data_IF_375779577844
#
_entry.id   IF_375779577844
#
_cell.length_a   1.000
_cell.length_b   1.000
_cell.length_c   1.000
_cell.angle_alpha   90.00
_cell.angle_beta   90.00
_cell.angle_gamma   90.00
#
_symmetry.space_group_name_H-M   'P 1'
#
loop_
_entity.id
_entity.type
_entity.pdbx_description
1 polymer ?
#
# COMPACT_ATOMS: atom_id res chain seq x y z
N UNK A 1 -43.81 1.83 49.24
CA UNK A 1 -43.11 0.91 49.16
C UNK A 1 -42.24 0.50 47.65
N UNK A 2 -43.78 -0.19 47.07
CA UNK A 2 -43.89 -0.48 45.67
C UNK A 2 -43.26 0.33 44.67
N UNK A 3 -43.55 1.73 44.68
CA UNK A 3 -42.88 2.82 43.15
C UNK A 3 -41.88 2.91 43.80
N UNK A 4 -41.26 2.89 44.84
CA UNK A 4 -39.41 2.74 44.41
C UNK A 4 -38.96 1.87 44.05
N UNK A 5 -39.41 0.33 44.51
CA UNK A 5 -39.33 -0.65 43.39
C UNK A 5 -39.21 -0.50 41.95
N UNK A 6 -40.14 -0.06 41.89
CA UNK A 6 -40.20 0.06 40.28
C UNK A 6 -39.33 0.86 39.34
N UNK A 7 -39.26 2.28 40.20
CA UNK A 7 -38.60 3.27 39.67
C UNK A 7 -36.69 2.58 39.29
N UNK A 8 -36.31 1.52 40.57
CA UNK A 8 -34.96 1.19 40.19
C UNK A 8 -34.90 0.23 39.43
N UNK A 9 -35.94 -0.86 39.05
CA UNK A 9 -35.67 -1.72 38.02
C UNK A 9 -36.08 -0.93 37.04
N UNK A 10 -36.32 -0.04 36.95
CA UNK A 10 -36.63 0.66 35.30
C UNK A 10 -35.42 1.40 34.66
N UNK A 11 -34.67 1.68 36.07
CA UNK A 11 -33.16 2.40 35.78
C UNK A 11 -31.98 1.32 35.43
N UNK A 12 -32.39 -0.04 36.27
CA UNK A 12 -31.69 -0.95 35.54
C UNK A 12 -31.58 -1.23 34.33
N UNK A 13 -32.97 -1.72 33.70
CA UNK A 13 -33.33 -2.00 32.23
C UNK A 13 -32.49 -0.91 31.27
N UNK A 14 -33.34 0.43 31.62
CA UNK A 14 -32.33 1.61 30.91
C UNK A 14 -30.69 1.70 30.62
N UNK A 15 -29.84 1.67 31.41
CA UNK A 15 -28.35 1.45 31.46
C UNK A 15 -28.16 -0.11 30.73
N UNK A 16 -28.89 -1.72 31.13
CA UNK A 16 -28.81 -2.54 30.63
C UNK A 16 -28.81 -2.28 28.79
N UNK A 17 -30.26 -1.63 28.30
CA UNK A 17 -30.26 -1.71 26.55
C UNK A 17 -29.06 -0.87 26.18
N UNK A 18 -28.73 0.13 27.36
CA UNK A 18 -28.03 1.32 27.00
C UNK A 18 -26.62 0.70 26.66
N UNK A 19 -26.19 0.07 27.31
CA UNK A 19 -24.75 -0.80 27.46
C UNK A 19 -25.07 -1.76 25.99
N UNK A 20 -25.50 -2.50 25.66
CA UNK A 20 -26.61 -3.50 24.75
C UNK A 20 -26.41 -2.69 23.55
N UNK A 21 -26.60 -1.59 23.04
CA UNK A 21 -26.86 -1.06 22.40
C UNK A 21 -25.26 -0.20 21.89
N UNK A 22 -24.57 -0.05 22.36
CA UNK A 22 -22.97 0.17 22.42
C UNK A 22 -22.42 -0.94 22.32
N UNK A 23 -22.71 -2.21 22.81
CA UNK A 23 -21.62 -3.19 22.56
C UNK A 23 -22.04 -3.65 21.13
N UNK A 24 -23.52 -3.27 20.56
CA UNK A 24 -23.67 -3.91 18.90
C UNK A 24 -22.83 -3.03 18.45
N UNK A 25 -22.78 -1.73 18.43
CA UNK A 25 -22.38 -0.70 17.38
C UNK A 25 -20.84 -0.64 17.54
N UNK A 26 -20.09 -1.70 18.02
CA UNK A 26 -18.52 -1.99 18.39
C UNK A 26 -17.92 -3.14 17.11
N UNK A 27 -19.03 -4.06 16.51
CA UNK A 27 -18.80 -4.74 15.53
C UNK A 27 -18.67 -4.66 14.33
N UNK A 28 -18.92 -3.38 13.64
CA UNK A 28 -19.75 -3.11 11.96
C UNK A 28 -18.26 -1.68 11.88
N UNK A 29 -17.39 -1.08 12.68
CA UNK A 29 -16.89 -0.28 11.86
C UNK A 29 -15.72 -0.81 10.89
N UNK A 30 -15.94 -1.41 9.63
CA UNK A 30 -14.98 -1.92 8.73
C UNK A 30 -15.16 -1.11 8.11
N UNK A 31 -14.16 -0.09 7.77
CA UNK A 31 -14.56 1.19 6.96
C UNK A 31 -14.34 0.83 5.71
N UNK A 32 -13.53 -0.31 5.03
CA UNK A 32 -13.08 -1.36 3.80
C UNK A 32 -13.57 -2.36 2.67
N UNK A 33 -14.43 -2.32 3.38
CA UNK A 33 -15.70 -3.62 2.22
C UNK A 33 -15.91 -2.98 0.65
N UNK A 34 -15.06 -3.59 0.34
CA UNK A 34 -14.73 -3.30 -1.07
C UNK A 34 -13.16 -2.32 -1.83
N UNK A 35 -12.42 -2.25 -0.54
CA UNK A 35 -11.04 -1.60 -1.27
C UNK A 35 -11.26 -0.39 -0.14
N UNK A 36 -10.19 0.64 -0.37
CA UNK A 36 -9.99 1.66 0.21
C UNK A 36 -9.65 3.09 -1.34
N UNK A 37 -11.04 3.92 -1.46
CA UNK A 37 -10.36 5.17 -1.78
C UNK A 37 -9.83 6.50 -1.52
N UNK A 38 -8.88 6.58 -1.75
CA UNK A 38 -7.59 7.79 -1.06
C UNK A 38 -8.44 9.12 -2.52
N UNK A 39 -9.16 9.76 -2.15
CA UNK A 39 -9.50 10.93 -2.84
C UNK A 39 -10.21 12.36 -2.60
N UNK A 40 -10.60 12.97 -2.94
CA UNK A 40 -11.34 14.29 -1.88
C UNK A 40 -12.69 14.25 -2.67
N UNK A 41 -13.22 13.91 -4.04
CA UNK A 41 -14.36 13.55 -4.50
C UNK A 41 -15.62 13.04 -3.42
N UNK A 42 -15.33 12.14 -3.19
CA UNK A 42 -16.00 10.89 -2.46
C UNK A 42 -16.15 9.89 -2.83
N UNK A 43 -15.61 9.15 -4.43
CA UNK A 43 -15.63 8.38 -5.37
C UNK A 43 -15.47 7.45 -4.22
N UNK A 44 -16.14 6.06 -4.80
CA UNK A 44 -16.40 4.57 -4.20
C UNK A 44 -14.54 4.00 -5.19
N UNK A 45 -13.98 3.44 -4.55
CA UNK A 45 -12.72 2.70 -5.19
C UNK A 45 -12.90 2.02 -6.39
N UNK A 46 -12.54 1.52 -7.27
CA UNK A 46 -13.15 0.88 -8.55
C UNK A 46 -13.49 -0.84 -8.35
N UNK A 47 -13.90 -1.49 -8.28
CA UNK A 47 -14.74 -2.68 -8.16
C UNK A 47 -13.40 -3.68 -7.81
N UNK A 48 -12.25 -3.50 -8.75
CA UNK A 48 -11.11 -4.24 -8.56
C UNK A 48 -9.96 -3.97 -8.13
N UNK A 49 -10.21 -3.00 -7.43
CA UNK A 49 -8.94 -2.39 -6.74
C UNK A 49 -9.26 -2.24 -5.13
N UNK A 50 -7.72 -2.73 -4.58
CA UNK A 50 -7.76 -2.62 -3.13
C UNK A 50 -7.76 -1.39 -2.82
N UNK A 51 -7.06 -0.56 -3.69
CA UNK A 51 -6.30 0.91 -3.37
C UNK A 51 -6.23 1.79 -4.51
N UNK A 52 -7.43 2.65 -4.36
CA UNK A 52 -7.72 3.79 -5.29
C UNK A 52 -7.36 5.09 -4.98
N UNK A 53 -6.39 5.78 -5.90
CA UNK A 53 -5.86 6.62 -5.67
C UNK A 53 -6.26 8.22 -6.51
N UNK A 54 -6.94 8.73 -6.10
CA UNK A 54 -7.98 9.63 -7.39
C UNK A 54 -7.13 11.04 -6.97
N UNK A 55 -6.59 11.55 -7.81
CA UNK A 55 -5.83 13.30 -7.50
C UNK A 55 -5.61 13.88 -9.01
N UNK A 56 -5.86 15.06 -8.93
CA UNK A 56 -5.54 15.73 -10.11
C UNK A 56 -4.14 16.21 -10.04
N UNK A 57 -3.47 16.69 -9.10
CA UNK A 57 -2.46 17.04 -8.85
C UNK A 57 -1.56 17.05 -7.92
N UNK A 58 -1.79 15.78 -7.27
CA UNK A 58 -0.96 14.88 -6.19
C UNK A 58 -0.38 13.42 -6.89
N UNK A 59 0.14 12.88 -6.51
CA UNK A 59 1.04 11.61 -6.97
C UNK A 59 0.98 10.37 -5.57
N UNK A 60 1.12 9.37 -5.73
CA UNK A 60 1.43 8.50 -4.61
C UNK A 60 2.97 8.63 -3.84
N UNK A 61 2.98 8.49 -2.84
CA UNK A 61 5.18 8.31 -2.57
C UNK A 61 4.92 6.60 -2.02
N UNK A 62 5.60 6.14 -3.12
CA UNK A 62 6.26 4.68 -2.16
C UNK A 62 6.75 4.50 -1.45
N UNK A 63 7.08 3.86 -1.18
CA UNK A 63 8.48 3.56 0.22
C UNK A 63 9.92 3.18 -0.74
N UNK A 64 10.57 4.51 0.00
CA UNK A 64 11.56 4.68 -0.53
C UNK A 64 12.99 4.56 0.08
N UNK A 65 13.39 3.49 -0.29
CA UNK A 65 14.43 1.96 0.45
C UNK A 65 15.93 2.52 -0.27
N UNK A 66 17.06 2.57 0.38
CA UNK A 66 18.50 2.44 0.36
C UNK A 66 18.78 0.91 -0.13
N UNK A 67 18.65 0.20 -0.91
CA UNK A 67 19.16 -0.95 -1.47
C UNK A 67 20.40 -0.82 -1.59
N UNK A 68 20.77 -2.07 -1.31
CA UNK A 68 22.40 -2.12 -1.16
C UNK A 68 23.42 -2.75 -2.53
N UNK A 69 21.93 -3.45 -3.13
CA UNK A 69 22.52 -4.21 -4.71
C UNK A 69 20.58 -4.86 -4.85
N UNK A 70 20.72 -5.40 -6.22
CA UNK A 70 19.50 -5.89 -6.74
C UNK A 70 19.67 -7.48 -6.06
N UNK A 71 19.89 -8.34 -5.22
CA UNK A 71 20.01 -9.09 -4.20
C UNK A 71 19.54 -8.79 -3.21
N UNK A 72 19.53 -7.47 -2.66
CA UNK A 72 19.29 -7.22 -1.11
C UNK A 72 17.91 -7.60 -0.48
N UNK A 73 17.85 -8.65 0.21
CA UNK A 73 16.86 -8.90 0.99
C UNK A 73 17.16 -8.94 2.63
N UNK A 74 17.74 -8.01 2.87
CA UNK A 74 18.19 -7.77 4.33
C UNK A 74 17.45 -6.19 4.82
N UNK A 75 17.48 -5.62 3.69
CA UNK A 75 17.09 -3.98 3.80
C UNK A 75 15.72 -3.97 4.06
N UNK A 76 14.90 -5.24 3.67
CA UNK A 76 13.76 -5.33 3.26
C UNK A 76 13.44 -7.51 3.73
N UNK A 77 13.01 -7.35 4.63
CA UNK A 77 13.09 -8.85 4.68
C UNK A 77 11.72 -9.87 4.57
N UNK A 78 11.95 -10.60 3.77
CA UNK A 78 10.96 -11.69 2.80
C UNK A 78 10.54 -10.56 1.93
N UNK A 79 10.46 -9.98 1.06
CA UNK A 79 10.35 -9.28 0.23
C UNK A 79 8.66 -9.84 -0.08
N UNK A 80 7.61 -9.35 -0.54
CA UNK A 80 6.30 -10.42 -1.09
C UNK A 80 6.87 -9.85 -3.09
N UNK A 81 6.26 -11.03 -3.85
CA UNK A 81 6.38 -10.40 -5.01
C UNK A 81 5.42 -9.95 -5.40
N UNK A 82 5.79 -8.98 -6.82
CA UNK A 82 5.50 -7.76 -6.87
C UNK A 82 5.68 -6.47 -6.08
N UNK A 83 6.66 -6.64 -4.84
CA UNK A 83 6.60 -6.01 -4.16
C UNK A 83 7.18 -4.46 -4.41
N UNK A 84 6.45 -3.03 -4.52
CA UNK A 84 7.13 -1.98 -5.45
C UNK A 84 7.56 -0.84 -4.30
N UNK A 85 8.45 -0.77 -4.84
CA UNK A 85 9.58 0.50 -3.73
C UNK A 85 10.53 1.37 -4.66
N UNK A 86 10.54 2.85 -4.22
CA UNK A 86 11.62 3.22 -4.83
C UNK A 86 12.85 2.95 -4.50
N UNK A 87 13.95 2.74 -5.25
CA UNK A 87 15.42 2.77 -4.57
C UNK A 87 15.99 3.99 -4.62
N UNK A 88 16.81 4.25 -3.43
CA UNK A 88 17.49 5.94 -3.70
C UNK A 88 18.86 5.65 -3.70
N UNK A 89 19.58 4.76 -3.49
CA UNK A 89 20.91 4.28 -3.55
C UNK A 89 21.73 4.05 -4.99
N UNK A 90 22.66 4.33 -4.87
CA UNK A 90 23.80 3.85 -5.81
C UNK A 90 24.70 2.75 -5.40
N UNK A 91 24.48 1.71 -5.45
CA UNK A 91 24.95 0.53 -4.74
C UNK A 91 25.36 -1.01 -5.57
N UNK A 92 26.40 -1.63 -5.06
CA UNK A 92 26.74 -3.00 -5.71
C UNK A 92 27.67 -2.63 -6.63
N UNK A 93 28.01 -3.84 -7.04
CA UNK A 93 28.99 -4.13 -8.12
C UNK A 93 28.31 -4.99 -9.67
N UNK A 94 28.51 -4.82 -10.87
CA UNK A 94 27.98 -5.71 -12.14
C UNK A 94 28.11 -7.31 -11.66
N UNK A 95 27.36 -7.69 -11.67
CA UNK A 95 25.78 -7.62 -12.48
C UNK A 95 24.90 -7.45 -11.43
N UNK A 96 25.02 -7.02 -10.14
CA UNK A 96 24.11 -6.70 -9.40
C UNK A 96 23.92 -5.23 -8.26
N UNK A 97 24.59 -4.69 -9.75
CA UNK A 97 24.22 -3.21 -9.17
C UNK A 97 22.88 -2.18 -9.54
N UNK A 98 22.85 -1.65 -8.38
CA UNK A 98 21.97 -0.67 -8.33
C UNK A 98 22.22 0.65 -8.36
N UNK A 99 20.69 1.45 -8.89
CA UNK A 99 20.94 2.54 -8.97
C UNK A 99 19.65 3.23 -8.59
N UNK A 100 19.32 4.59 -8.50
CA UNK A 100 17.83 5.36 -8.08
C UNK A 100 17.12 5.22 -9.34
N UNK A 101 15.43 4.41 -8.63
CA UNK A 101 14.72 4.02 -9.19
C UNK A 101 13.26 3.40 -8.83
N UNK A 102 12.50 3.29 -9.84
CA UNK A 102 11.30 2.23 -9.41
C UNK A 102 11.91 0.54 -9.57
N UNK A 103 11.70 0.34 -8.51
CA UNK A 103 11.87 -1.77 -8.41
C UNK A 103 10.68 -2.18 -7.96
N UNK A 104 10.40 -3.13 -8.65
CA UNK A 104 9.73 -4.56 -7.85
C UNK A 104 10.51 -5.49 -7.69
N UNK A 105 9.94 -6.37 -6.67
CA UNK A 105 10.80 -7.61 -5.89
C UNK A 105 10.34 -8.79 -6.76
N UNK A 106 10.88 -9.91 -7.50
CA UNK A 106 10.90 -10.93 -7.90
C UNK A 106 11.04 -12.08 -7.26
N UNK A 107 10.05 -13.17 -6.61
CA UNK A 107 10.72 -14.12 -5.90
C UNK A 107 11.33 -15.21 -6.82
N UNK A 108 10.69 -15.60 -7.84
CA UNK A 108 11.76 -16.53 -9.31
C UNK A 108 12.88 -16.07 -9.25
N UNK A 109 13.36 -14.61 -9.55
CA UNK A 109 14.65 -14.35 -9.51
C UNK A 109 15.15 -14.09 -8.59
N UNK A 110 14.40 -13.96 -7.40
CA UNK A 110 15.02 -13.37 -6.08
C UNK A 110 16.18 -12.29 -6.28
N UNK A 111 15.34 -11.26 -6.73
CA UNK A 111 16.02 -9.83 -7.29
C UNK A 111 14.62 -9.17 -7.30
N UNK A 112 15.12 -7.71 -6.58
CA UNK A 112 14.62 -6.42 -7.28
C UNK A 112 15.16 -6.09 -8.87
N UNK A 113 14.16 -5.81 -9.19
CA UNK A 113 13.80 -5.74 -10.97
C UNK A 113 13.24 -4.35 -11.08
N UNK A 114 14.60 -3.38 -12.08
CA UNK A 114 13.87 -1.69 -12.08
C UNK A 114 12.88 -2.21 -13.58
N UNK A 115 12.26 -0.76 -13.34
CA UNK A 115 11.10 -0.58 -14.01
C UNK A 115 11.89 0.01 -15.37
N UNK A 116 13.37 0.01 -15.44
CA UNK A 116 13.64 1.01 -16.27
C UNK A 116 12.89 0.67 -18.30
N UNK A 117 12.67 1.74 -18.50
CA UNK A 117 12.25 1.76 -20.42
C UNK A 117 14.11 1.71 -20.90
N UNK A 118 14.06 0.16 -21.12
CA UNK A 118 14.95 0.04 -21.64
C UNK A 118 15.36 0.52 -23.44
N UNK A 119 15.37 2.12 -23.57
CA UNK A 119 15.35 2.59 -24.67
C UNK A 119 15.78 3.83 -24.61
N UNK A 120 16.85 4.34 -24.77
CA UNK A 120 17.26 6.13 -25.17
C UNK A 120 16.48 6.16 -25.80
N UNK A 121 15.55 6.59 -26.24
CA UNK A 121 15.43 7.86 -27.22
C UNK A 121 16.31 7.85 -27.96
N UNK A 122 16.76 7.02 -29.27
CA UNK A 122 17.28 7.40 -30.08
C UNK A 122 17.28 8.48 -30.92
N UNK A 123 17.83 9.59 -30.85
CA UNK A 123 18.60 10.94 -31.78
C UNK A 123 17.77 10.20 -33.11
N UNK A 124 17.42 10.69 -34.12
CA UNK A 124 17.08 10.28 -35.16
C UNK A 124 18.24 9.92 -36.14
N UNK A 125 19.54 10.40 -35.64
CA UNK A 125 20.90 9.99 -36.12
C UNK A 125 21.61 8.99 -35.74
N UNK A 126 21.11 8.64 -34.50
CA UNK A 126 22.20 7.22 -34.20
C UNK A 126 22.00 5.98 -33.57
N UNK A 127 22.47 5.25 -35.14
CA UNK A 127 22.04 3.78 -35.63
C UNK A 127 22.56 2.92 -34.50
N UNK A 128 23.21 3.29 -33.32
CA UNK A 128 24.23 2.27 -32.80
C UNK A 128 23.77 2.09 -31.03
N UNK A 129 22.89 1.94 -30.57
CA UNK A 129 22.45 1.52 -29.31
C UNK A 129 21.28 1.23 -28.89
N UNK A 130 21.11 -0.29 -29.18
CA UNK A 130 19.82 -1.38 -28.73
C UNK A 130 20.92 -2.39 -28.03
N UNK A 131 21.87 -2.72 -27.23
CA UNK A 131 21.65 -3.63 -26.76
C UNK A 131 21.11 -3.73 -25.07
N UNK A 132 20.62 -4.69 -24.45
CA UNK A 132 20.11 -4.88 -22.84
C UNK A 132 18.91 -5.11 -22.56
N UNK A 133 18.47 -6.33 -23.13
CA UNK A 133 17.38 -6.83 -22.67
C UNK A 133 18.16 -8.85 -23.35
#
# INVERSE_FOLDING_TARGET
>A
MKIKRTLQIARGIMYALFAFNFLLSTFNCMAQIGGAAINTTGDAAASSAMLDVGSTNQGMLIPRVALTSTNDVSTISNPANSLLIYNTASAGASPDNIIPGFYYYDTALTKWIPFTTGVPIVDPTNLYTTRGW
#
